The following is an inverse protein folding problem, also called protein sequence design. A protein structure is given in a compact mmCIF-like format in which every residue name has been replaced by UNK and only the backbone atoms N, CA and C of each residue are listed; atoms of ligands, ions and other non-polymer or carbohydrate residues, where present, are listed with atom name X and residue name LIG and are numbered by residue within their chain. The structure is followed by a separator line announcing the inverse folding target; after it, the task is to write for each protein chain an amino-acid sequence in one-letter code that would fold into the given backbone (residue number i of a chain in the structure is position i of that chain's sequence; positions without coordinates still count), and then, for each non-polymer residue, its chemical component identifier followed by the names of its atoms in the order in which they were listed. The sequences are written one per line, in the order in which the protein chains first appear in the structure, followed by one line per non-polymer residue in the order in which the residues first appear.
data_IF_579846314555
#
_entry.id   IF_579846314555
#
_cell.length_a   1.000
_cell.length_b   1.000
_cell.length_c   1.000
_cell.angle_alpha   90.00
_cell.angle_beta   90.00
_cell.angle_gamma   90.00
#
_symmetry.space_group_name_H-M   'P 1'
#
loop_
_entity.id
_entity.type
_entity.pdbx_description
1 polymer ?
#
# COMPACT_ATOMS: atom_id res chain seq x y z
N UNK A 1 -21.99 68.26 30.90
CA UNK A 1 -21.48 67.03 30.57
C UNK A 1 -21.74 65.71 30.00
N UNK A 2 -21.18 65.64 28.58
CA UNK A 2 -22.12 64.30 28.26
C UNK A 2 -20.83 63.40 27.89
N UNK A 3 -20.94 62.58 28.35
CA UNK A 3 -20.25 61.17 27.94
C UNK A 3 -20.57 60.21 26.95
N UNK A 4 -20.06 60.10 25.94
CA UNK A 4 -20.16 59.70 24.86
C UNK A 4 -19.70 58.40 25.40
N UNK A 5 -20.32 56.82 25.10
CA UNK A 5 -19.71 55.57 25.33
C UNK A 5 -19.54 55.50 23.73
N UNK A 6 -18.14 54.94 23.79
CA UNK A 6 -17.81 54.58 22.32
C UNK A 6 -18.26 53.06 22.43
N UNK A 7 -19.05 52.54 22.21
CA UNK A 7 -19.34 50.48 21.86
C UNK A 7 -18.40 50.26 20.50
N UNK A 8 -17.22 49.60 21.00
CA UNK A 8 -16.41 49.32 20.10
C UNK A 8 -16.94 47.76 20.06
N UNK A 9 -17.74 47.54 18.74
CA UNK A 9 -18.15 45.91 18.52
C UNK A 9 -16.96 45.35 17.42
N UNK A 10 -15.91 44.43 18.61
CA UNK A 10 -14.84 43.96 17.77
C UNK A 10 -15.65 42.53 17.03
N UNK A 11 -15.90 42.33 15.79
CA UNK A 11 -16.45 41.64 14.85
C UNK A 11 -15.00 40.66 14.65
N UNK A 12 -14.87 39.67 15.65
CA UNK A 12 -14.20 38.45 15.34
C UNK A 12 -14.73 37.57 14.10
N UNK A 13 -14.35 37.78 13.02
CA UNK A 13 -14.02 37.29 11.70
C UNK A 13 -13.34 35.76 12.18
N UNK A 14 -14.04 35.20 12.58
CA UNK A 14 -13.23 33.91 12.56
C UNK A 14 -13.20 33.08 10.75
N UNK A 15 -12.03 33.44 10.58
CA UNK A 15 -12.01 32.82 9.17
C UNK A 15 -11.70 31.51 9.61
N UNK A 16 -12.31 30.92 9.02
CA UNK A 16 -12.58 29.31 9.02
C UNK A 16 -11.34 28.42 8.06
N UNK A 17 -10.68 28.68 8.23
CA UNK A 17 -9.22 28.21 6.70
C UNK A 17 -9.67 26.49 6.41
N UNK A 18 -10.33 26.52 6.19
CA UNK A 18 -10.44 24.98 5.40
C UNK A 18 -9.11 24.87 4.82
N UNK A 19 -8.14 24.33 5.24
CA UNK A 19 -7.00 23.55 5.69
C UNK A 19 -7.58 22.93 4.24
N UNK A 20 -6.96 23.09 2.95
CA UNK A 20 -6.70 21.97 2.13
C UNK A 20 -5.88 20.73 2.37
N UNK A 21 -6.35 19.77 3.06
CA UNK A 21 -5.44 18.55 3.08
C UNK A 21 -4.86 18.00 1.93
N UNK A 22 -3.53 18.64 1.78
CA UNK A 22 -2.66 18.21 0.30
C UNK A 22 -2.70 17.11 0.09
N UNK A 23 -1.53 16.85 -0.85
CA UNK A 23 -1.57 14.83 -1.22
C UNK A 23 -1.29 14.35 0.35
N UNK A 24 -1.70 13.26 0.46
CA UNK A 24 -1.19 12.25 1.74
C UNK A 24 -0.65 11.26 1.14
N UNK A 25 0.53 10.61 1.34
CA UNK A 25 1.37 9.21 0.99
C UNK A 25 1.41 8.55 2.01
N UNK A 26 0.81 7.35 1.93
CA UNK A 26 0.24 6.30 2.91
C UNK A 26 1.48 5.12 2.89
N UNK A 27 2.17 4.63 3.61
CA UNK A 27 2.95 3.41 2.94
C UNK A 27 1.66 2.59 3.31
N UNK A 28 1.91 1.61 1.98
CA UNK A 28 0.83 0.29 1.73
C UNK A 28 1.93 -0.84 2.17
N UNK A 29 2.57 -0.95 2.84
CA UNK A 29 4.07 -2.01 2.77
C UNK A 29 3.72 -2.98 3.59
N UNK A 30 2.77 -3.21 4.45
CA UNK A 30 1.93 -4.04 5.69
C UNK A 30 1.23 -4.56 5.20
N UNK A 31 1.21 -5.63 5.77
CA UNK A 31 0.39 -7.48 5.78
C UNK A 31 0.09 -7.21 4.62
N UNK A 32 1.02 -8.05 3.49
CA UNK A 32 0.83 -8.42 2.17
C UNK A 32 0.74 -10.09 3.14
N UNK A 33 0.00 -10.74 1.95
CA UNK A 33 -0.43 -11.88 1.73
C UNK A 33 0.15 -12.40 0.43
N UNK A 34 1.01 -13.98 1.04
CA UNK A 34 2.26 -13.98 0.02
C UNK A 34 2.12 -15.85 -0.23
N UNK A 35 1.79 -16.09 -1.63
CA UNK A 35 1.92 -17.60 -1.68
C UNK A 35 2.86 -18.17 -3.00
N UNK A 36 3.62 -18.70 -2.70
CA UNK A 36 4.33 -19.41 -3.82
C UNK A 36 3.53 -20.48 -4.42
N UNK A 37 3.02 -20.46 -5.30
CA UNK A 37 2.27 -21.28 -5.69
C UNK A 37 1.93 -21.36 -7.48
N UNK A 38 2.48 -22.92 -8.25
CA UNK A 38 2.06 -22.34 -9.59
C UNK A 38 0.82 -23.40 -10.03
N UNK A 39 0.05 -23.60 -8.83
CA UNK A 39 -1.31 -24.82 -9.14
C UNK A 39 -2.50 -24.34 -8.99
N UNK A 40 -2.16 -23.02 -8.35
CA UNK A 40 -3.30 -22.29 -8.31
C UNK A 40 -3.99 -21.47 -9.31
N UNK A 41 -4.89 -22.30 -10.13
CA UNK A 41 -5.48 -21.56 -11.25
C UNK A 41 -6.26 -19.90 -11.19
N UNK A 42 -6.68 -19.81 -10.05
CA UNK A 42 -7.39 -18.83 -10.03
C UNK A 42 -6.53 -17.40 -9.26
N UNK A 43 -5.63 -17.68 -8.72
CA UNK A 43 -5.03 -16.71 -7.74
C UNK A 43 -4.90 -15.40 -7.82
N UNK A 44 -5.36 -15.13 -9.41
CA UNK A 44 -5.92 -13.39 -9.63
C UNK A 44 -7.29 -13.22 -9.14
N UNK A 45 -7.98 -14.81 -9.05
CA UNK A 45 -9.80 -14.01 -8.44
C UNK A 45 -9.57 -13.23 -7.48
N UNK A 46 -10.28 -12.35 -7.03
CA UNK A 46 -10.77 -11.25 -6.12
C UNK A 46 -11.49 -12.45 -4.62
N UNK A 47 -12.05 -13.58 -5.15
CA UNK A 47 -12.33 -14.38 -4.02
C UNK A 47 -11.96 -15.60 -4.13
N UNK A 48 -10.90 -15.57 -4.85
CA UNK A 48 -9.57 -16.64 -4.20
C UNK A 48 -9.02 -16.86 -2.49
N UNK A 49 -9.14 -17.54 -2.03
CA UNK A 49 -9.15 -17.86 -0.34
C UNK A 49 -7.91 -17.78 -0.32
N UNK A 50 -7.32 -16.45 0.44
CA UNK A 50 -6.26 -16.53 1.05
C UNK A 50 -5.89 -16.46 2.12
N UNK A 51 -6.58 -17.18 2.94
CA UNK A 51 -6.54 -17.02 4.74
C UNK A 51 -5.56 -17.92 5.37
N UNK A 52 -4.68 -19.01 4.46
CA UNK A 52 -3.16 -19.84 4.14
C UNK A 52 -2.46 -18.83 4.16
N UNK A 53 -2.44 -17.85 3.30
CA UNK A 53 -1.00 -17.31 2.24
C UNK A 53 -0.36 -16.71 3.93
N UNK A 54 0.77 -16.68 3.85
CA UNK A 54 2.47 -15.82 4.93
C UNK A 54 1.32 -14.81 4.31
N UNK A 55 1.47 -13.72 5.89
CA UNK A 55 1.86 -12.50 5.74
C UNK A 55 3.08 -12.10 5.79
N UNK A 56 3.27 -10.78 5.63
CA UNK A 56 4.76 -10.26 5.57
C UNK A 56 4.59 -9.25 4.84
N UNK A 57 5.21 -8.18 5.02
CA UNK A 57 5.70 -7.25 4.50
C UNK A 57 6.82 -6.95 3.72
N UNK A 58 6.52 -5.73 2.53
CA UNK A 58 7.63 -5.53 1.62
C UNK A 58 8.80 -4.36 2.32
N UNK A 59 9.44 -4.32 1.22
CA UNK A 59 10.02 -5.44 0.17
C UNK A 59 10.28 -6.49 0.75
N UNK A 60 9.96 -7.71 0.02
CA UNK A 60 10.05 -9.38 -0.20
C UNK A 60 10.67 -9.92 -1.29
N UNK A 61 11.76 -10.80 -1.10
CA UNK A 61 11.81 -11.37 -2.03
C UNK A 61 11.54 -12.82 -1.97
N UNK A 62 11.04 -13.58 -2.45
CA UNK A 62 11.26 -15.27 -2.02
C UNK A 62 12.06 -15.93 -2.56
N UNK A 63 12.58 -15.15 -3.22
CA UNK A 63 13.81 -16.30 -4.31
C UNK A 63 15.09 -16.23 -3.48
N UNK A 64 15.32 -15.61 -2.38
CA UNK A 64 16.13 -15.23 -1.31
C UNK A 64 15.88 -16.25 -0.10
N UNK A 65 15.03 -16.74 -0.11
CA UNK A 65 14.51 -17.60 1.15
C UNK A 65 14.62 -19.05 1.00
N UNK A 66 15.17 -19.60 -0.05
CA UNK A 66 15.54 -20.86 -0.35
C UNK A 66 16.91 -21.39 -0.68
N UNK A 67 17.62 -22.39 -0.70
CA UNK A 67 19.24 -22.52 -1.24
C UNK A 67 19.26 -22.50 -2.23
N UNK A 68 20.69 -22.15 -2.05
CA UNK A 68 21.24 -21.80 -3.78
C UNK A 68 21.30 -23.53 -4.01
N UNK A 69 21.23 -23.19 -5.24
CA UNK A 69 21.45 -24.92 -6.16
C UNK A 69 21.67 -24.82 -7.70
N UNK A 70 22.37 -25.69 -8.13
CA UNK A 70 22.99 -25.84 -9.66
C UNK A 70 21.28 -26.16 -10.39
N UNK A 71 20.80 -26.50 -9.96
CA UNK A 71 19.71 -26.99 -10.20
C UNK A 71 18.45 -26.54 -10.28
N UNK A 72 18.46 -25.58 -9.49
CA UNK A 72 17.41 -24.15 -9.31
C UNK A 72 17.22 -24.12 -11.09
N UNK A 73 16.35 -23.46 -11.36
CA UNK A 73 15.72 -23.03 -12.76
C UNK A 73 16.19 -21.24 -13.38
N UNK A 74 16.75 -20.73 -11.98
CA UNK A 74 18.23 -19.52 -12.52
C UNK A 74 19.55 -20.64 -12.41
N UNK A 75 19.78 -19.92 -13.92
CA UNK A 75 21.22 -20.30 -14.38
C UNK A 75 22.15 -19.59 -13.11
N UNK A 76 23.42 -20.21 -12.96
CA UNK A 76 24.18 -19.17 -12.48
C UNK A 76 24.47 -17.97 -12.38
N UNK A 77 24.47 -17.42 -14.00
CA UNK A 77 24.19 -15.93 -14.13
C UNK A 77 22.77 -15.47 -13.34
N UNK A 78 21.79 -15.71 -12.63
CA UNK A 78 20.84 -15.50 -12.66
C UNK A 78 21.01 -15.62 -10.65
N UNK A 79 22.33 -16.76 -10.58
CA UNK A 79 22.32 -16.90 -8.86
C UNK A 79 22.28 -18.04 -8.44
N UNK A 80 21.72 -19.20 -9.82
CA UNK A 80 21.19 -19.94 -8.77
C UNK A 80 19.90 -20.26 -7.68
N UNK A 81 19.28 -19.44 -7.96
CA UNK A 81 18.27 -18.93 -7.12
C UNK A 81 16.93 -19.84 -8.07
N UNK A 82 15.98 -20.23 -6.50
CA UNK A 82 15.02 -20.79 -7.48
C UNK A 82 13.67 -19.93 -7.91
N UNK A 83 13.02 -20.57 -9.14
CA UNK A 83 12.13 -20.01 -9.99
C UNK A 83 10.61 -20.22 -9.46
N UNK A 84 9.86 -20.14 -10.26
CA UNK A 84 8.44 -20.00 -10.11
C UNK A 84 7.72 -18.51 -9.84
N UNK A 85 6.57 -18.96 -9.36
CA UNK A 85 5.44 -17.82 -9.21
C UNK A 85 5.08 -17.36 -7.97
N UNK A 86 5.61 -16.51 -7.66
CA UNK A 86 4.64 -15.92 -5.78
C UNK A 86 3.90 -14.76 -6.45
N UNK A 87 2.64 -15.28 -5.70
CA UNK A 87 1.44 -14.14 -5.55
C UNK A 87 1.62 -13.22 -4.12
N UNK A 88 1.21 -11.70 -4.64
CA UNK A 88 1.29 -11.08 -3.37
C UNK A 88 -0.26 -10.47 -3.56
N UNK A 89 -0.53 -10.53 -2.52
CA UNK A 89 -2.40 -10.26 -2.31
C UNK A 89 -2.30 -9.22 -1.34
N UNK A 90 -3.04 -7.89 -1.43
CA UNK A 90 -3.29 -7.02 -0.21
C UNK A 90 -4.78 -6.54 -0.10
N UNK A 91 -5.21 -6.83 1.21
CA UNK A 91 -6.74 -6.07 1.25
C UNK A 91 -6.72 -4.85 1.41
N UNK A 92 -7.51 -4.08 1.54
CA UNK A 92 -7.75 -3.16 1.91
C UNK A 92 -8.89 -2.14 1.57
N UNK A 93 -9.45 -0.94 2.85
CA UNK A 93 -10.66 -0.51 2.71
C UNK A 93 -10.08 1.09 2.17
N UNK A 94 -10.55 1.31 1.99
CA UNK A 94 -10.84 3.02 1.70
C UNK A 94 -11.60 3.98 2.58
N UNK A 95 -10.80 4.72 3.43
CA UNK A 95 -12.22 5.73 4.47
C UNK A 95 -12.70 6.01 3.85
N UNK A 96 -14.35 6.08 4.35
CA UNK A 96 -15.39 7.53 3.69
C UNK A 96 -15.23 8.72 3.57
N UNK A 97 -13.88 8.94 4.04
CA UNK A 97 -13.16 10.26 4.26
C UNK A 97 -12.40 10.82 2.78
N UNK A 98 -12.05 9.85 2.26
CA UNK A 98 -11.47 9.83 0.80
C UNK A 98 -12.38 9.27 -0.50
N UNK A 99 -13.54 9.61 -0.29
CA UNK A 99 -14.75 9.40 -1.12
C UNK A 99 -14.53 10.34 -2.26
N UNK A 100 -14.39 10.36 -3.23
CA UNK A 100 -14.17 11.51 -4.07
C UNK A 100 -12.97 12.29 -4.14
N UNK A 101 -12.35 11.80 -3.99
CA UNK A 101 -10.58 11.92 -3.93
C UNK A 101 -10.12 10.86 -4.91
N UNK A 102 -8.80 11.44 -6.05
CA UNK A 102 -8.22 10.38 -6.60
C UNK A 102 -7.12 9.86 -6.09
N UNK A 103 -6.96 8.48 -6.06
CA UNK A 103 -6.50 7.76 -5.29
C UNK A 103 -5.12 7.10 -6.18
N UNK A 104 -4.02 6.82 -5.75
CA UNK A 104 -3.17 6.36 -6.72
C UNK A 104 -2.51 5.21 -5.91
N UNK A 105 -2.05 4.33 -6.45
CA UNK A 105 -0.96 3.33 -5.40
C UNK A 105 0.06 2.99 -6.14
N UNK A 106 0.96 3.40 -5.58
CA UNK A 106 2.62 3.98 -6.45
C UNK A 106 3.67 3.04 -6.14
N UNK A 107 3.92 1.92 -6.77
CA UNK A 107 4.82 0.55 -6.81
C UNK A 107 6.28 1.08 -7.23
N UNK A 108 6.90 1.69 -5.98
CA UNK A 108 9.02 1.57 -6.91
C UNK A 108 9.51 1.22 -7.51
N UNK A 109 8.95 -0.19 -7.28
CA UNK A 109 9.86 -1.82 -8.01
C UNK A 109 8.86 -2.54 -8.35
N UNK A 110 8.36 -3.54 -9.15
CA UNK A 110 7.68 -4.74 -9.68
C UNK A 110 8.45 -5.38 -10.61
N UNK A 111 9.32 -6.30 -9.95
CA UNK A 111 10.19 -7.14 -10.84
C UNK A 111 8.47 -8.17 -11.06
N UNK A 112 9.30 -7.76 -13.02
CA UNK A 112 8.42 -8.71 -13.83
C UNK A 112 8.44 -10.19 -14.34
N UNK A 113 6.85 -10.66 -14.05
CA UNK A 113 7.73 -12.23 -15.34
C UNK A 113 6.94 -11.70 -16.74
#
# INVERSE_FOLDING_TARGET
MRLSVFALVCLFLTACATREKGRERISFNQEWRFALTEKQANASAPDTDDSNWRVLNLPHDWSIEADFSLDNPATPGGGALPGGMGWYRKHFKLPESDKGKVIYIDFDGVYRN
#
